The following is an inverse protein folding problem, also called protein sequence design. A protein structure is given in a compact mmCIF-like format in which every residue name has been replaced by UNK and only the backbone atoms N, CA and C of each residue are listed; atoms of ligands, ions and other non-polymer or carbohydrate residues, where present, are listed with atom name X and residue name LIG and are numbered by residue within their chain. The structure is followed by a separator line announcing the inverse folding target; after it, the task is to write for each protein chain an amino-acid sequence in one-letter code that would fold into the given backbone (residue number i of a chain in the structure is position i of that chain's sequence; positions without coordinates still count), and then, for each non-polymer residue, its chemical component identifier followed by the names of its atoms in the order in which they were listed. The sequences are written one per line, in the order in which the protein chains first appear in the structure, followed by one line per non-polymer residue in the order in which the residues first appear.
data_IF_844789780409
#
_entry.id   IF_844789780409
#
_cell.length_a   1.000
_cell.length_b   1.000
_cell.length_c   1.000
_cell.angle_alpha   90.00
_cell.angle_beta   90.00
_cell.angle_gamma   90.00
#
_symmetry.space_group_name_H-M   'P 1'
#
loop_
_entity.id
_entity.type
_entity.pdbx_description
1 polymer ?
#
# COMPACT_ATOMS: atom_id res chain seq x y z
N UNK A 1 21.77 -22.34 14.98
CA UNK A 1 20.25 -21.85 14.76
C UNK A 1 20.34 -20.62 13.83
N UNK A 2 20.60 -20.40 12.88
CA UNK A 2 19.97 -19.35 11.83
C UNK A 2 19.50 -18.01 12.68
N UNK A 3 20.36 -17.27 13.48
CA UNK A 3 19.18 -16.61 13.47
C UNK A 3 18.62 -15.55 12.64
N UNK A 4 16.90 -15.76 12.26
CA UNK A 4 16.58 -14.60 11.17
C UNK A 4 15.81 -13.85 11.71
N UNK A 5 15.89 -12.72 11.50
CA UNK A 5 15.17 -11.66 12.00
C UNK A 5 13.95 -11.47 11.78
N UNK A 6 13.56 -11.59 10.30
CA UNK A 6 12.37 -11.63 10.13
C UNK A 6 11.99 -12.82 8.94
N UNK A 7 10.99 -12.67 9.23
CA UNK A 7 10.34 -13.83 7.96
C UNK A 7 9.80 -13.74 7.12
N UNK A 8 9.28 -11.95 6.86
CA UNK A 8 9.38 -11.41 5.36
C UNK A 8 9.95 -10.30 5.62
N UNK A 9 10.69 -9.17 4.59
CA UNK A 9 10.84 -8.26 4.49
C UNK A 9 10.28 -7.28 3.34
N UNK A 10 9.78 -6.17 3.69
CA UNK A 10 8.70 -5.38 2.87
C UNK A 10 9.57 -4.28 2.51
N UNK A 11 10.21 -3.86 1.45
CA UNK A 11 10.73 -2.92 1.21
C UNK A 11 10.07 -1.72 0.29
N UNK A 12 9.51 -0.60 0.94
CA UNK A 12 8.77 0.81 0.72
C UNK A 12 7.67 0.83 1.49
N UNK A 13 7.64 1.73 2.29
CA UNK A 13 6.67 1.98 3.04
C UNK A 13 5.33 2.81 2.47
N UNK A 14 5.30 3.13 0.97
CA UNK A 14 4.13 4.02 -0.07
C UNK A 14 3.15 3.06 0.21
N UNK A 15 1.83 3.44 -1.15
CA UNK A 15 0.16 3.08 -0.26
C UNK A 15 0.81 0.71 -0.75
N UNK A 16 1.47 0.20 -1.71
CA UNK A 16 1.24 -0.69 -1.73
C UNK A 16 2.02 -1.52 -0.69
N UNK A 17 3.64 -1.41 -0.18
CA UNK A 17 3.78 -2.39 0.73
C UNK A 17 3.21 -1.89 2.35
N UNK A 18 3.07 -0.64 2.23
CA UNK A 18 1.69 -0.89 3.81
C UNK A 18 0.65 -1.38 3.66
N UNK A 19 -0.12 -1.22 2.54
CA UNK A 19 -1.19 -2.27 2.11
C UNK A 19 -1.03 -4.01 2.47
N UNK A 20 0.04 -3.83 1.58
CA UNK A 20 0.56 -5.72 1.92
C UNK A 20 1.11 -5.60 3.21
N UNK A 21 1.53 -4.98 4.51
CA UNK A 21 1.80 -5.09 6.32
C UNK A 21 0.77 -5.04 6.54
N UNK A 22 -0.48 -4.58 6.37
CA UNK A 22 -1.59 -4.59 6.84
C UNK A 22 -2.53 -5.82 6.45
N UNK A 23 -2.62 -6.50 5.18
CA UNK A 23 -2.78 -7.53 4.39
C UNK A 23 -2.48 -8.85 5.57
N UNK A 24 -1.39 -8.94 6.59
CA UNK A 24 -0.51 -10.07 6.62
C UNK A 24 -0.40 -9.30 8.51
N UNK A 25 -1.28 -8.70 9.22
CA UNK A 25 -1.47 -8.00 10.15
C UNK A 25 -2.26 -9.98 10.75
N UNK A 26 -1.41 -10.30 12.33
CA UNK A 26 -2.20 -11.21 13.04
C UNK A 26 -1.58 -12.28 12.46
N UNK A 27 -0.86 -12.80 10.99
CA UNK A 27 -0.36 -13.68 10.85
C UNK A 27 0.87 -13.83 11.63
N UNK A 28 1.26 -15.52 12.00
CA UNK A 28 2.39 -16.31 12.23
C UNK A 28 3.87 -15.56 11.47
N UNK A 29 3.90 -14.39 11.44
CA UNK A 29 5.20 -14.21 10.58
C UNK A 29 5.85 -12.95 11.17
N UNK A 30 7.12 -12.31 11.20
CA UNK A 30 7.91 -11.50 11.98
C UNK A 30 8.29 -10.76 10.59
N UNK A 31 7.44 -9.11 10.39
CA UNK A 31 7.67 -8.63 9.08
C UNK A 31 8.54 -7.20 9.38
N UNK A 32 9.15 -7.05 8.87
CA UNK A 32 10.12 -5.51 9.02
C UNK A 32 9.59 -5.34 7.58
N UNK A 33 9.18 -3.79 8.01
CA UNK A 33 8.81 -2.64 6.73
C UNK A 33 9.42 -1.40 7.00
N UNK A 34 10.47 -1.79 5.53
CA UNK A 34 11.42 -0.71 5.53
C UNK A 34 11.21 0.83 4.57
N UNK A 35 11.29 1.33 4.99
CA UNK A 35 11.09 2.72 4.26
C UNK A 35 11.73 4.18 4.75
N UNK A 36 12.68 4.50 3.81
CA UNK A 36 13.79 5.26 3.19
C UNK A 36 13.11 6.78 3.34
N UNK A 37 11.76 7.29 3.61
CA UNK A 37 11.53 8.65 3.57
C UNK A 37 10.50 8.75 5.32
N UNK A 38 10.78 9.66 5.84
CA UNK A 38 9.77 10.00 6.61
C UNK A 38 7.98 9.36 6.79
N UNK A 39 7.50 9.01 7.60
CA UNK A 39 6.65 7.97 7.81
C UNK A 39 5.07 9.13 8.06
N UNK A 40 5.84 10.41 7.06
CA UNK A 40 3.96 11.44 7.35
C UNK A 40 3.87 12.04 6.06
N UNK A 41 2.78 11.99 5.77
CA UNK A 41 1.37 12.22 4.86
C UNK A 41 2.43 13.38 4.18
N UNK A 42 3.03 14.43 4.65
CA UNK A 42 3.02 15.69 4.19
C UNK A 42 4.81 15.33 3.19
N UNK A 43 5.39 14.74 4.30
CA UNK A 43 6.90 14.03 3.41
C UNK A 43 7.11 13.03 2.66
N UNK A 44 5.69 12.36 2.30
CA UNK A 44 6.00 11.12 1.97
C UNK A 44 5.90 11.35 0.51
N UNK A 45 6.51 10.98 -0.48
CA UNK A 45 6.27 11.22 -2.11
C UNK A 45 5.27 10.69 -2.49
N UNK A 46 5.12 9.36 -2.20
CA UNK A 46 3.62 8.58 -2.86
C UNK A 46 2.24 9.24 -2.22
N UNK A 47 2.17 10.13 -1.52
CA UNK A 47 0.96 10.58 -0.47
C UNK A 47 0.91 11.55 -0.71
N UNK A 48 0.90 12.40 -2.18
CA UNK A 48 0.67 13.15 -2.51
C UNK A 48 -1.01 14.11 -3.09
N UNK A 49 -1.25 14.81 -3.71
CA UNK A 49 -2.77 15.53 -4.33
C UNK A 49 -3.65 14.72 -5.69
N UNK A 50 -2.18 13.51 -5.60
CA UNK A 50 -3.15 13.14 -7.21
C UNK A 50 -4.50 12.21 -6.61
N UNK A 51 -5.54 12.55 -7.77
CA UNK A 51 -6.52 10.96 -7.24
C UNK A 51 -6.18 10.27 -8.11
N UNK A 52 -6.54 8.84 -7.48
CA UNK A 52 -6.43 7.35 -8.21
C UNK A 52 -7.78 7.16 -8.31
N UNK A 53 -7.60 6.50 -9.24
CA UNK A 53 -9.33 5.33 -9.64
C UNK A 53 -9.06 4.25 -9.22
N UNK A 54 -9.89 3.79 -7.83
CA UNK A 54 -9.55 2.73 -7.01
C UNK A 54 -10.79 1.47 -8.01
N UNK A 55 -9.92 0.26 -8.33
CA UNK A 55 -11.01 -0.50 -8.95
C UNK A 55 -12.18 -1.10 -7.70
N UNK A 56 -13.55 -1.68 -7.90
CA UNK A 56 -14.14 -2.24 -6.92
C UNK A 56 -13.39 -3.15 -6.13
N UNK A 57 -12.16 -3.96 -6.70
CA UNK A 57 -11.50 -5.18 -6.37
C UNK A 57 -10.57 -4.23 -4.87
N UNK A 58 -10.31 -3.39 -5.01
CA UNK A 58 -9.23 -2.86 -3.90
C UNK A 58 -10.45 -1.45 -3.27
N UNK A 59 -11.40 -1.58 -3.35
CA UNK A 59 -12.37 -0.86 -2.11
C UNK A 59 -12.41 -2.53 -1.46
N UNK A 60 -13.18 -3.57 -1.91
CA UNK A 60 -12.96 -4.71 -0.82
C UNK A 60 -12.07 -5.20 0.03
N UNK A 61 -10.71 -4.90 -0.72
CA UNK A 61 -9.24 -5.20 0.04
C UNK A 61 -9.60 -4.07 1.14
N UNK A 62 -9.69 -2.70 0.63
CA UNK A 62 -9.69 -1.44 1.88
C UNK A 62 -10.90 -2.11 3.10
N UNK A 63 -11.93 -2.48 2.91
CA UNK A 63 -12.45 -3.07 3.25
C UNK A 63 -12.44 -3.61 4.62
N UNK A 64 -11.61 -5.04 4.09
CA UNK A 64 -11.10 -6.40 4.67
C UNK A 64 -10.03 -5.21 5.70
N UNK A 65 -8.99 -4.52 5.17
CA UNK A 65 -8.34 -3.93 5.66
C UNK A 65 -8.54 -2.99 7.13
N UNK A 66 -10.31 -2.74 7.43
CA UNK A 66 -10.58 -1.72 7.76
C UNK A 66 -10.34 0.05 7.81
N UNK A 67 -9.56 -0.40 6.14
CA UNK A 67 -8.99 1.17 5.89
C UNK A 67 -10.35 2.26 5.15
N UNK A 68 -11.18 1.25 4.45
CA UNK A 68 -12.36 1.92 3.42
C UNK A 68 -13.47 2.58 4.75
N UNK A 69 -13.81 2.61 5.60
CA UNK A 69 -14.57 3.69 6.67
C UNK A 69 -14.44 4.94 6.37
N UNK A 70 -12.58 5.26 6.74
CA UNK A 70 -12.02 6.13 6.75
C UNK A 70 -11.65 6.53 5.05
N UNK A 71 -11.91 6.62 4.18
CA UNK A 71 -11.83 6.62 2.40
C UNK A 71 -12.82 6.97 2.23
N UNK A 72 -14.26 6.22 2.45
CA UNK A 72 -15.25 6.50 1.97
C UNK A 72 -15.85 7.78 1.88
N UNK A 73 -15.80 8.65 3.37
CA UNK A 73 -16.61 9.73 3.34
C UNK A 73 -16.16 11.18 2.52
N UNK A 74 -14.67 10.51 1.82
CA UNK A 74 -14.19 11.24 0.46
C UNK A 74 -14.23 11.29 -0.49
N UNK A 75 -14.25 9.54 -0.90
CA UNK A 75 -14.17 9.04 -2.18
C UNK A 75 -14.71 9.10 -3.40
N UNK A 76 -15.10 9.71 -4.14
CA UNK A 76 -15.92 9.96 -5.02
C UNK A 76 -16.70 8.67 -6.09
N UNK A 77 -18.09 7.65 -6.17
CA UNK A 77 -17.95 6.86 -6.97
C UNK A 77 -17.89 7.24 -8.42
N UNK A 78 -17.24 6.42 -8.94
CA UNK A 78 -17.28 6.35 -10.83
C UNK A 78 -18.54 5.14 -10.61
N UNK A 79 -19.59 5.68 -11.70
CA UNK A 79 -20.71 5.50 -12.29
C UNK A 79 -20.58 4.71 -13.40
N UNK A 80 -20.14 5.94 -13.97
CA UNK A 80 -20.20 5.37 -15.82
C UNK A 80 -18.59 5.66 -15.84
N UNK A 81 -18.37 4.51 -16.96
CA UNK A 81 -16.80 5.27 -17.62
C UNK A 81 -17.27 4.82 -19.16
N UNK A 82 -16.85 5.66 -19.94
CA UNK A 82 -16.44 5.96 -21.54
C UNK A 82 -15.02 5.48 -21.95
N UNK A 83 -15.60 4.54 -22.63
CA UNK A 83 -14.15 4.52 -23.60
C UNK A 83 -13.85 4.50 -25.22
N UNK A 84 -13.16 5.25 -25.68
CA UNK A 84 -12.82 5.45 -27.27
C UNK A 84 -11.52 5.80 -27.25
N UNK A 85 -11.58 5.66 -28.63
CA UNK A 85 -9.79 5.04 -28.88
C UNK A 85 -10.05 6.27 -30.07
N UNK A 86 -8.53 6.98 -29.81
CA UNK A 86 -8.73 8.20 -31.01
C UNK A 86 -8.48 7.49 -32.39
N UNK A 87 -9.32 8.18 -33.85
CA UNK A 87 -9.49 7.72 -34.77
C UNK A 87 -9.72 6.21 -34.97
N UNK A 88 -10.42 5.29 -34.14
CA UNK A 88 -11.44 4.15 -34.31
C UNK A 88 -13.04 5.10 -33.85
N UNK A 89 -13.55 3.93 -34.57
CA UNK A 89 -15.26 4.48 -34.53
C UNK A 89 -15.82 3.83 -33.81
N UNK A 90 -15.25 2.81 -32.89
CA UNK A 90 -15.55 2.19 -32.12
C UNK A 90 -15.16 2.63 -30.18
N UNK A 91 -16.87 2.81 -29.81
CA UNK A 91 -16.48 2.99 -28.39
C UNK A 91 -17.06 1.49 -27.42
N UNK A 92 -16.86 1.52 -26.58
CA UNK A 92 -17.57 0.97 -25.15
C UNK A 92 -18.12 1.70 -23.46
N UNK A 93 -18.89 1.18 -23.25
CA UNK A 93 -19.18 2.19 -22.05
C UNK A 93 -20.28 0.89 -21.48
N UNK A 94 -19.52 1.23 -20.16
CA UNK A 94 -19.90 0.83 -18.43
C UNK A 94 -20.79 1.84 -17.75
N UNK A 95 -22.38 0.98 -17.14
CA UNK A 95 -22.65 1.67 -16.20
C UNK A 95 -22.89 0.91 -15.09
N UNK A 96 -22.45 1.22 -13.93
CA UNK A 96 -22.77 0.58 -13.13
C UNK A 96 -24.21 -0.24 -12.36
N UNK A 97 -25.44 0.58 -12.98
CA UNK A 97 -26.49 -0.23 -13.04
C UNK A 97 -26.44 -1.56 -13.96
N UNK A 98 -26.15 -2.10 -14.90
CA UNK A 98 -25.77 -2.84 -16.15
C UNK A 98 -25.45 -4.25 -15.04
N UNK A 99 -24.12 -3.28 -14.32
CA UNK A 99 -23.35 -4.58 -13.92
C UNK A 99 -23.83 -4.90 -12.77
N UNK A 100 -25.29 -4.82 -12.03
CA UNK A 100 -25.79 -4.79 -10.24
C UNK A 100 -25.07 -4.58 -9.64
N UNK A 101 -24.20 -3.34 -9.56
CA UNK A 101 -23.25 -2.59 -8.17
C UNK A 101 -23.39 -1.23 -8.04
N UNK A 102 -23.23 -1.36 -6.90
CA UNK A 102 -22.98 0.47 -6.63
C UNK A 102 -22.54 1.50 -7.36
N UNK A 103 -21.16 0.75 -7.50
CA UNK A 103 -20.76 1.61 -8.43
C UNK A 103 -19.31 0.79 -9.20
N UNK A 104 -18.41 1.05 -10.00
CA UNK A 104 -17.80 0.43 -10.82
C UNK A 104 -16.18 0.63 -10.22
N UNK A 105 -16.53 1.58 -9.63
CA UNK A 105 -14.79 2.11 -8.48
C UNK A 105 -15.21 3.19 -8.07
N UNK A 106 -14.11 4.06 -7.92
CA UNK A 106 -14.14 5.08 -6.49
C UNK A 106 -12.84 6.02 -6.75
N UNK A 107 -12.45 7.09 -6.93
CA UNK A 107 -11.63 8.09 -6.85
C UNK A 107 -11.34 8.63 -5.71
N UNK A 108 -9.72 8.56 -5.27
CA UNK A 108 -9.60 8.79 -4.15
C UNK A 108 -8.59 9.59 -4.15
N UNK A 109 -7.61 10.43 -2.76
CA UNK A 109 -6.75 11.36 -3.12
C UNK A 109 -5.56 10.26 -2.44
N UNK A 110 -4.52 10.69 -3.14
CA UNK A 110 -3.18 9.54 -2.47
C UNK A 110 -2.84 9.71 -1.16
N UNK A 111 -2.70 11.16 -0.74
CA UNK A 111 -3.19 11.79 0.55
C UNK A 111 -3.67 11.03 1.62
N UNK A 112 -5.01 10.82 1.19
CA UNK A 112 -6.25 10.36 2.20
C UNK A 112 -6.20 9.13 2.74
N UNK A 113 -5.40 8.10 1.75
CA UNK A 113 -4.97 6.61 1.31
C UNK A 113 -3.72 6.65 2.10
N UNK A 114 -2.81 7.49 1.83
CA UNK A 114 -1.64 7.37 2.65
C UNK A 114 -2.02 7.36 4.45
N UNK A 115 -2.81 8.71 4.41
CA UNK A 115 -2.90 9.01 5.91
C UNK A 115 -3.84 7.85 6.69
N UNK A 116 -4.82 7.17 5.74
CA UNK A 116 -5.15 5.98 6.32
C UNK A 116 -4.54 5.07 7.25
N UNK A 117 -3.36 4.24 6.09
CA UNK A 117 -2.77 3.28 5.90
C UNK A 117 -1.31 3.94 7.23
N UNK A 118 -1.04 5.05 6.72
CA UNK A 118 -0.03 5.50 8.35
C UNK A 118 -0.47 5.70 9.69
N UNK A 119 -1.43 5.68 9.84
CA UNK A 119 -2.78 5.58 10.89
C UNK A 119 -3.09 4.18 11.24
N UNK A 120 -2.96 3.26 10.27
CA UNK A 120 -3.41 1.68 10.42
C UNK A 120 -1.59 1.04 11.08
N UNK A 121 -0.53 1.27 10.77
CA UNK A 121 0.74 0.54 10.44
C UNK A 121 1.18 0.56 12.14
N UNK A 122 1.25 1.48 12.75
CA UNK A 122 1.41 1.47 14.67
C UNK A 122 0.85 0.56 14.70
N UNK A 123 -0.55 0.10 14.66
CA UNK A 123 -1.54 -0.93 14.97
C UNK A 123 -1.31 -2.23 14.74
N UNK A 124 0.00 -2.87 13.87
CA UNK A 124 0.04 -3.88 13.13
C UNK A 124 0.50 -4.71 14.47
N UNK A 125 0.41 -5.36 14.80
CA UNK A 125 1.14 -6.36 16.14
C UNK A 125 2.39 -7.44 15.34
N UNK A 126 2.50 -7.41 14.19
CA UNK A 126 3.40 -9.11 14.05
C UNK A 126 4.51 -7.55 12.86
N UNK A 127 3.97 -6.56 12.87
CA UNK A 127 5.32 -5.47 11.87
C UNK A 127 5.98 -4.73 12.41
N UNK A 128 7.58 -4.65 12.59
CA UNK A 128 8.17 -3.40 12.75
C UNK A 128 8.21 -2.79 11.71
N UNK A 129 8.38 -1.82 12.03
CA UNK A 129 8.62 -0.56 11.23
C UNK A 129 9.94 -0.39 11.07
N UNK A 130 11.04 -0.31 10.40
CA UNK A 130 11.99 0.36 9.87
C UNK A 130 12.32 1.56 8.98
N UNK A 131 11.87 2.59 9.93
CA UNK A 131 11.77 4.06 9.33
C UNK A 131 12.42 5.26 10.29
N UNK A 132 13.27 6.06 9.39
CA UNK A 132 13.88 6.09 8.55
C UNK A 132 15.05 5.07 7.82
N UNK A 133 14.68 4.21 7.04
CA UNK A 133 15.74 3.14 7.20
C UNK A 133 15.80 3.10 4.89
N UNK A 134 17.12 2.82 4.99
CA UNK A 134 17.50 2.62 3.46
C UNK A 134 17.78 1.01 3.26
N UNK A 135 17.21 -0.12 2.38
CA UNK A 135 18.01 -1.12 1.71
C UNK A 135 19.16 -0.57 0.91
N UNK A 136 20.35 -1.06 1.34
CA UNK A 136 21.67 -1.02 0.84
C UNK A 136 21.99 -2.38 -0.35
N UNK A 137 22.24 -3.48 0.09
CA UNK A 137 22.69 -4.47 -0.26
C UNK A 137 21.42 -5.52 0.10
N UNK A 138 20.97 -6.41 -0.94
CA UNK A 138 20.72 -7.54 -0.95
C UNK A 138 21.63 -9.32 -1.43
N UNK A 139 22.32 -9.80 -0.38
CA UNK A 139 22.28 -11.36 -0.66
C UNK A 139 21.98 -12.31 -0.30
N UNK A 140 21.45 -13.01 -1.30
CA UNK A 140 20.84 -14.33 -1.63
C UNK A 140 21.71 -15.59 -1.02
N UNK A 141 21.16 -16.53 -0.14
CA UNK A 141 22.73 -17.14 0.09
C UNK A 141 21.11 -18.62 0.33
N UNK A 142 21.87 -20.12 -0.34
CA UNK A 142 20.89 -20.94 -0.32
C UNK A 142 19.75 -21.23 0.65
N UNK A 143 20.02 -21.24 1.64
CA UNK A 143 18.95 -21.35 2.85
C UNK A 143 18.24 -19.96 3.52
N UNK A 144 18.94 -18.75 3.26
CA UNK A 144 18.16 -17.44 3.36
C UNK A 144 18.68 -16.75 2.25
N UNK A 145 17.79 -14.97 2.84
CA UNK A 145 18.58 -13.66 2.08
C UNK A 145 18.58 -13.12 3.16
N UNK A 146 19.94 -12.61 3.16
CA UNK A 146 20.68 -11.56 4.09
C UNK A 146 20.69 -10.27 3.35
N UNK A 147 19.75 -9.39 4.21
CA UNK A 147 19.68 -7.85 3.72
C UNK A 147 20.60 -6.82 4.34
N UNK A 148 21.24 -6.11 4.23
CA UNK A 148 21.92 -4.70 4.70
C UNK A 148 20.97 -3.58 4.53
N UNK A 149 20.43 -3.22 5.89
CA UNK A 149 19.67 -2.46 6.14
C UNK A 149 20.68 -0.94 6.71
N UNK A 150 20.76 0.55 6.07
CA UNK A 150 21.16 1.49 6.84
C UNK A 150 19.84 2.54 6.62
N UNK A 151 20.03 2.91 8.18
CA UNK A 151 19.36 3.64 9.12
C UNK A 151 20.21 4.81 9.15
N UNK A 152 19.13 6.00 9.09
CA UNK A 152 19.45 7.21 9.00
C UNK A 152 20.09 8.00 10.38
N UNK A 153 20.45 6.93 11.42
CA UNK A 153 21.12 7.45 12.84
C UNK A 153 22.61 6.42 12.81
N UNK A 154 22.48 5.82 11.02
CA UNK A 154 24.05 5.15 11.20
C UNK A 154 23.99 3.76 12.04
N UNK A 155 22.63 3.47 12.84
CA UNK A 155 23.01 1.91 12.78
C UNK A 155 22.67 0.89 11.88
N UNK A 156 23.39 -0.25 11.59
CA UNK A 156 22.99 -0.83 10.61
C UNK A 156 22.53 -2.84 11.50
N UNK A 157 21.27 -2.99 10.53
CA UNK A 157 20.98 -4.21 10.96
C UNK A 157 21.30 -5.41 9.95
N UNK A 158 21.92 -6.20 10.41
CA UNK A 158 22.32 -7.95 9.27
C UNK A 158 21.00 -8.31 9.53
#
# INVERSE_FOLDING_TARGET
MNNVDYDLLIVGGGMVGASLACALDGQDLRIGLIEAAPLTVSAHPGYDDRTLALAQGTRRIFQTLDLWETLAATATPIRQIHISERGSPGFAHLDCRDEGVEALGYVAEARLIGAALLAKLPTLRNVELLCPARLETVRIEPDAACIDVRFADERTVE
#
